data_IF_526075256864
#
_entry.id   IF_526075256864
#
_cell.length_a   1.000
_cell.length_b   1.000
_cell.length_c   1.000
_cell.angle_alpha   90.00
_cell.angle_beta   90.00
_cell.angle_gamma   90.00
#
_symmetry.space_group_name_H-M   'P 1'
#
loop_
_entity.id
_entity.type
_entity.pdbx_description
1 polymer ?
#
# COMPACT_ATOMS: atom_id res chain seq x y z
N UNK A 1 6.41 1.91 -16.18
CA UNK A 1 6.61 1.85 -15.08
C UNK A 1 5.29 2.60 -14.30
N UNK A 2 5.56 4.23 -14.40
CA UNK A 2 3.87 4.64 -13.67
C UNK A 2 2.49 4.36 -13.98
N UNK A 3 2.62 3.84 -14.75
CA UNK A 3 1.03 3.57 -15.38
C UNK A 3 1.04 2.20 -15.18
N UNK A 4 1.69 1.26 -15.18
CA UNK A 4 1.57 0.10 -14.24
C UNK A 4 1.47 0.14 -12.73
N UNK A 5 1.88 0.88 -12.25
CA UNK A 5 1.69 1.29 -10.60
C UNK A 5 0.85 2.24 -10.64
N UNK A 6 -0.25 2.53 -10.91
CA UNK A 6 -1.63 3.61 -11.26
C UNK A 6 -2.48 2.19 -11.68
N UNK A 7 -2.16 1.26 -12.42
CA UNK A 7 -3.00 0.40 -12.77
C UNK A 7 -2.96 -0.83 -11.90
N UNK A 8 -2.25 -1.48 -10.73
CA UNK A 8 -2.09 -1.93 -10.00
C UNK A 8 -2.47 -0.97 -9.08
N UNK A 9 -2.65 -0.13 -7.98
CA UNK A 9 -3.75 0.31 -7.48
C UNK A 9 -4.77 0.48 -7.31
N UNK A 10 -5.46 0.42 -8.91
CA UNK A 10 -6.78 0.05 -9.16
C UNK A 10 -6.96 -1.21 -8.63
N UNK A 11 -6.68 -2.31 -9.55
CA UNK A 11 -6.57 -4.02 -8.95
C UNK A 11 -6.62 -3.97 -7.32
N UNK A 12 -5.88 -3.37 -6.84
CA UNK A 12 -5.99 -3.36 -4.83
C UNK A 12 -7.14 -2.62 -4.49
N UNK A 13 -7.57 -1.96 -5.02
CA UNK A 13 -8.88 -1.09 -4.75
C UNK A 13 -10.31 -2.14 -4.78
N UNK A 14 -9.82 -3.22 -6.05
CA UNK A 14 -11.31 -3.32 -6.36
C UNK A 14 -10.87 -4.87 -5.68
N UNK A 15 -9.66 -5.64 -5.58
CA UNK A 15 -9.78 -6.63 -4.89
C UNK A 15 -9.35 -6.49 -3.25
N UNK A 16 -9.43 -5.43 -2.82
CA UNK A 16 -10.02 -5.31 -1.62
C UNK A 16 -11.35 -5.51 -1.00
N UNK A 17 -12.15 -4.64 -1.88
CA UNK A 17 -13.56 -4.42 -1.65
C UNK A 17 -14.19 -5.83 -2.45
N UNK A 18 -13.24 -7.21 -2.73
CA UNK A 18 -13.93 -7.96 -3.07
C UNK A 18 -14.94 -8.25 -4.66
N UNK A 19 -14.17 -6.81 -5.31
CA UNK A 19 -14.96 -6.75 -6.48
C UNK A 19 -13.94 -7.01 -7.54
N UNK A 20 -14.38 -6.46 -8.84
CA UNK A 20 -13.34 -6.43 -9.71
C UNK A 20 -13.25 -8.00 -10.38
N UNK A 21 -14.95 -8.74 -10.68
CA UNK A 21 -14.45 -10.22 -10.97
C UNK A 21 -14.23 -9.68 -12.35
N UNK A 22 -14.78 -9.44 -12.97
CA UNK A 22 -14.47 -8.38 -14.39
C UNK A 22 -13.60 -8.06 -14.83
N UNK A 23 -13.20 -6.91 -14.12
CA UNK A 23 -12.33 -5.62 -14.32
C UNK A 23 -10.39 -6.04 -14.33
N UNK A 24 -10.30 -6.70 -13.01
CA UNK A 24 -8.86 -7.04 -12.55
C UNK A 24 -8.11 -8.29 -13.73
N UNK A 25 -8.59 -9.08 -14.47
CA UNK A 25 -7.88 -9.83 -15.39
C UNK A 25 -7.24 -8.73 -16.00
N UNK A 26 -8.23 -8.41 -17.06
CA UNK A 26 -7.94 -6.48 -17.69
C UNK A 26 -6.77 -6.01 -17.31
N UNK A 27 -7.11 -5.55 -16.31
CA UNK A 27 -6.28 -4.41 -15.81
C UNK A 27 -4.72 -4.95 -15.56
N UNK A 28 -4.75 -6.50 -14.99
CA UNK A 28 -3.34 -7.12 -15.07
C UNK A 28 -2.87 -7.54 -16.06
N UNK A 29 -3.38 -7.67 -17.16
CA UNK A 29 -2.97 -7.89 -18.47
C UNK A 29 -2.28 -6.67 -19.19
N UNK A 30 -3.01 -5.38 -18.76
CA UNK A 30 -2.57 -4.23 -19.24
C UNK A 30 -0.79 -3.84 -18.26
N UNK A 31 -1.00 -3.85 -17.13
CA UNK A 31 -0.02 -3.82 -16.19
C UNK A 31 1.60 -4.92 -16.77
N UNK A 32 1.20 -5.73 -17.38
CA UNK A 32 2.16 -6.79 -18.15
C UNK A 32 2.66 -5.92 -19.72
N UNK A 33 1.59 -5.63 -20.18
CA UNK A 33 1.80 -4.59 -21.49
C UNK A 33 2.87 -3.32 -21.11
N UNK A 34 2.62 -2.79 -20.06
CA UNK A 34 3.21 -1.47 -19.16
C UNK A 34 4.39 -1.65 -19.05
N UNK A 35 4.71 -2.90 -18.40
CA UNK A 35 6.04 -3.58 -17.79
C UNK A 35 7.52 -3.55 -19.02
N UNK A 36 6.21 -4.34 -20.35
CA UNK A 36 7.06 -5.10 -21.35
C UNK A 36 7.87 -3.49 -22.21
N UNK A 37 6.78 -2.76 -22.46
CA UNK A 37 6.84 -1.24 -22.81
C UNK A 37 8.00 -0.39 -21.91
N UNK A 38 8.39 -1.06 -20.90
CA UNK A 38 8.91 0.36 -19.88
C UNK A 38 10.48 -0.45 -19.97
N UNK A 39 10.72 -1.75 -20.26
CA UNK A 39 11.83 -2.89 -19.53
C UNK A 39 12.18 -2.39 -21.33
N UNK A 40 11.47 -2.33 -22.57
CA UNK A 40 12.10 -1.85 -23.94
C UNK A 40 13.01 -0.42 -23.98
N UNK A 41 12.39 0.03 -23.16
CA UNK A 41 12.38 2.09 -22.58
C UNK A 41 13.91 1.47 -21.94
N UNK A 42 13.51 1.35 -20.59
CA UNK A 42 14.86 1.30 -19.57
C UNK A 42 16.12 1.04 -20.60
N UNK A 43 17.12 2.00 -19.73
CA UNK A 43 18.40 1.94 -20.32
C UNK A 43 19.27 0.60 -19.48
N UNK A 44 19.86 -0.27 -21.02
CA UNK A 44 20.54 -0.74 -20.68
C UNK A 44 21.44 -0.99 -19.62
N UNK A 45 21.32 -1.80 -18.34
CA UNK A 45 22.25 -1.55 -17.01
C UNK A 45 21.51 -0.96 -16.14
N UNK A 46 20.36 -0.32 -16.00
CA UNK A 46 19.50 0.33 -14.94
C UNK A 46 18.58 -0.81 -14.39
N UNK A 47 19.88 -0.94 -13.44
CA UNK A 47 19.26 -2.18 -11.91
C UNK A 47 18.27 -1.00 -11.22
N UNK A 48 17.74 -0.29 -11.18
CA UNK A 48 17.01 -0.21 -10.09
C UNK A 48 15.40 -0.30 -11.20
N UNK A 49 15.65 0.61 -12.47
CA UNK A 49 14.11 0.24 -13.45
C UNK A 49 14.13 -1.50 -13.39
N UNK A 50 14.95 -2.26 -13.28
CA UNK A 50 14.83 -3.55 -13.37
C UNK A 50 14.47 -4.17 -12.68
N UNK A 51 14.53 -3.52 -10.86
CA UNK A 51 14.28 -3.91 -9.96
C UNK A 51 12.71 -3.87 -9.42
N UNK A 52 12.51 -2.12 -9.68
CA UNK A 52 11.40 -1.53 -9.83
C UNK A 52 10.15 -2.29 -10.86
N UNK A 53 10.49 -3.19 -11.69
CA UNK A 53 9.53 -3.49 -13.05
C UNK A 53 9.82 -5.30 -12.35
N UNK A 54 10.42 -5.54 -12.08
CA UNK A 54 10.83 -7.10 -11.21
C UNK A 54 9.29 -7.39 -10.20
N UNK A 55 9.02 -5.79 -9.31
CA UNK A 55 8.66 -5.99 -8.05
C UNK A 55 7.00 -5.70 -8.64
N UNK A 56 6.81 -4.84 -10.04
CA UNK A 56 6.00 -4.86 -10.31
C UNK A 56 5.31 -5.95 -11.13
N UNK A 57 5.54 -6.88 -11.41
CA UNK A 57 5.48 -8.19 -12.28
C UNK A 57 5.17 -8.84 -10.81
N UNK A 58 5.90 -9.34 -9.56
CA UNK A 58 5.83 -9.82 -8.55
C UNK A 58 4.71 -9.52 -8.02
N UNK A 59 4.13 -8.12 -8.17
CA UNK A 59 2.54 -7.66 -7.50
C UNK A 59 1.84 -8.07 -8.10
N UNK A 60 2.07 -8.10 -9.34
CA UNK A 60 0.37 -8.45 -10.66
C UNK A 60 0.20 -10.10 -11.01
N UNK A 61 1.52 -10.62 -9.97
CA UNK A 61 1.13 -12.17 -10.29
C UNK A 61 0.53 -12.30 -9.05
N UNK A 62 0.99 -12.04 -7.57
CA UNK A 62 0.13 -12.15 -6.14
C UNK A 62 -0.97 -11.78 -6.50
N UNK A 63 -1.10 -10.81 -7.50
CA UNK A 63 -2.89 -10.23 -7.88
C UNK A 63 -4.14 -11.13 -8.06
N UNK A 64 -3.28 -11.71 -9.91
CA UNK A 64 -3.75 -12.65 -10.59
C UNK A 64 -3.77 -13.87 -9.46
N UNK A 65 -3.73 -13.90 -8.70
CA UNK A 65 -3.17 -15.42 -7.69
C UNK A 65 -4.83 -15.25 -7.13
N UNK A 66 -4.81 -13.55 -5.83
CA UNK A 66 -5.50 -13.62 -5.13
C UNK A 66 -7.01 -13.75 -5.91
N UNK A 67 -7.09 -12.74 -7.21
CA UNK A 67 -8.56 -12.85 -7.82
C UNK A 67 -8.78 -14.35 -8.09
N UNK A 68 -7.92 -14.78 -8.63
CA UNK A 68 -8.57 -16.30 -8.84
C UNK A 68 -9.04 -17.07 -7.43
N UNK A 69 -8.30 -17.05 -6.45
CA UNK A 69 -9.14 -17.60 -5.10
C UNK A 69 -10.11 -16.80 -4.75
N UNK A 70 -10.58 -15.88 -4.87
CA UNK A 70 -11.90 -15.19 -4.44
C UNK A 70 -12.42 -15.40 -5.76
N UNK A 71 -12.76 -15.50 -6.84
CA UNK A 71 -13.63 -15.34 -7.68
C UNK A 71 -13.47 -16.50 -8.52
N UNK A 72 -13.16 -17.67 -8.77
CA UNK A 72 -13.00 -18.80 -8.93
C UNK A 72 -13.15 -19.62 -8.75
N UNK A 73 -11.92 -20.03 -7.97
CA UNK A 73 -11.44 -21.03 -6.41
C UNK A 73 -12.65 -20.65 -5.33
N UNK A 74 -13.47 -19.74 -5.07
CA UNK A 74 -14.38 -19.01 -4.30
C UNK A 74 -14.18 -19.38 -2.52
N UNK A 75 -12.97 -19.36 -2.59
CA UNK A 75 -12.53 -19.14 -1.11
C UNK A 75 -13.19 -18.38 0.35
N UNK A 76 -13.64 -18.29 1.12
CA UNK A 76 -14.29 -17.65 2.08
C UNK A 76 -13.45 -16.88 2.59
N UNK A 77 -12.98 -15.55 2.75
CA UNK A 77 -11.87 -14.71 2.87
C UNK A 77 -12.64 -14.01 4.07
N UNK A 78 -11.95 -14.07 5.86
CA UNK A 78 -12.81 -13.48 6.92
C UNK A 78 -12.15 -12.14 7.43
N UNK A 79 -11.17 -11.41 6.60
CA UNK A 79 -10.22 -10.86 6.98
C UNK A 79 -10.34 -9.17 6.16
N UNK A 80 -10.03 -8.23 6.43
CA UNK A 80 -10.33 -6.91 5.60
C UNK A 80 -8.85 -6.58 5.07
N UNK A 81 -7.83 -7.49 5.74
CA UNK A 81 -6.16 -7.34 5.21
C UNK A 81 -6.23 -8.43 3.86
N UNK A 82 -7.01 -9.04 3.63
CA UNK A 82 -6.81 -9.97 2.65
C UNK A 82 -5.67 -11.12 2.05
N UNK A 83 -5.71 -11.78 3.31
CA UNK A 83 -4.73 -12.43 3.16
C UNK A 83 -4.73 -13.12 4.06
N UNK A 84 -5.94 -14.35 3.86
CA UNK A 84 -5.73 -15.85 4.55
C UNK A 84 -5.71 -16.85 3.45
N UNK A 85 -4.20 -17.05 2.98
CA UNK A 85 -4.31 -17.86 1.93
C UNK A 85 -3.98 -19.68 2.07
N UNK A 86 -4.71 -19.80 3.59
CA UNK A 86 -4.97 -20.73 3.94
C UNK A 86 -4.44 -22.14 3.81
N UNK A 87 -3.34 -22.19 3.04
CA UNK A 87 -3.35 -23.73 1.86
C UNK A 87 -4.78 -24.28 0.87
N UNK A 88 -5.08 -22.90 1.07
CA UNK A 88 -6.61 -22.93 0.02
C UNK A 88 -6.57 -24.12 -1.33
N UNK A 89 -5.53 -23.30 -2.01
CA UNK A 89 -5.00 -24.22 -2.94
C UNK A 89 -5.72 -25.44 -3.34
N UNK A 90 -5.99 -26.49 -2.29
CA UNK A 90 -6.69 -27.78 -2.18
C UNK A 90 -8.05 -28.00 -2.51
N UNK A 91 -8.59 -26.41 -2.65
CA UNK A 91 -10.18 -26.38 -2.85
C UNK A 91 -10.00 -26.22 -4.38
N UNK A 92 -9.13 -25.76 -5.21
CA UNK A 92 -8.77 -25.17 -6.87
C UNK A 92 -9.33 -26.61 -7.23
N UNK A 93 -10.34 -27.39 -7.46
CA UNK A 93 -10.79 -28.47 -8.01
C UNK A 93 -10.40 -28.57 -9.44
N UNK A 94 -10.37 -27.44 -10.29
CA UNK A 94 -9.83 -26.68 -11.88
C UNK A 94 -8.83 -26.62 -11.90
N UNK A 95 -8.19 -26.56 -11.20
CA UNK A 95 -6.29 -26.81 -11.33
C UNK A 95 -5.98 -25.28 -11.41
N UNK A 96 -6.91 -23.68 -11.57
CA UNK A 96 -6.22 -22.75 -12.46
C UNK A 96 -5.42 -21.99 -11.57
N UNK A 97 -5.24 -22.28 -9.90
CA UNK A 97 -4.55 -21.14 -9.04
C UNK A 97 -3.06 -22.05 -8.81
N UNK A 98 -2.94 -23.13 -8.90
CA UNK A 98 -1.73 -23.76 -9.57
C UNK A 98 -0.30 -23.16 -10.59
N UNK A 99 -0.87 -23.00 -11.50
CA UNK A 99 -0.03 -22.52 -12.47
C UNK A 99 0.73 -20.64 -11.68
N UNK A 100 -0.75 -19.86 -10.90
CA UNK A 100 -0.63 -18.91 -10.82
C UNK A 100 -0.15 -18.83 -9.59
N UNK A 101 0.17 -19.26 -8.41
CA UNK A 101 0.96 -19.72 -7.71
C UNK A 101 2.54 -20.03 -8.10
N UNK A 102 2.47 -20.80 -8.98
CA UNK A 102 3.81 -21.13 -9.63
C UNK A 102 4.50 -19.64 -9.98
N UNK A 103 3.66 -19.05 -11.02
CA UNK A 103 4.01 -17.70 -11.18
C UNK A 103 4.36 -16.65 -10.03
N UNK A 104 3.46 -16.49 -9.40
CA UNK A 104 3.98 -15.70 -8.29
C UNK A 104 5.01 -16.19 -7.44
N UNK A 105 5.48 -17.42 -7.07
CA UNK A 105 6.42 -17.68 -6.60
C UNK A 105 8.20 -17.44 -7.13
N UNK A 106 7.89 -17.46 -8.94
CA UNK A 106 9.02 -17.52 -9.54
C UNK A 106 9.12 -15.88 -9.67
N UNK A 107 8.00 -14.97 -10.03
CA UNK A 107 8.29 -13.38 -10.26
C UNK A 107 8.72 -12.67 -8.84
N UNK A 108 8.09 -13.22 -7.60
CA UNK A 108 8.90 -12.78 -6.03
C UNK A 108 10.06 -13.20 -5.85
N UNK A 109 11.13 -13.95 -6.41
CA UNK A 109 12.16 -14.76 -6.76
C UNK A 109 12.84 -13.72 -7.59
N UNK A 110 12.33 -13.69 -8.50
CA UNK A 110 12.91 -12.86 -9.50
C UNK A 110 13.47 -11.39 -9.07
N UNK A 111 11.86 -10.68 -8.13
CA UNK A 111 12.21 -9.46 -7.37
C UNK A 111 13.11 -9.46 -6.23
N UNK A 112 13.09 -10.58 -5.79
CA UNK A 112 13.77 -10.43 -4.85
C UNK A 112 15.78 -10.36 -4.68
N UNK A 113 15.89 -11.32 -6.10
CA UNK A 113 17.18 -11.33 -6.42
C UNK A 113 17.83 -9.62 -7.49
N UNK A 114 16.52 -9.16 -7.84
CA UNK A 114 16.66 -8.10 -8.37
C UNK A 114 16.93 -7.07 -6.97
N UNK A 115 15.96 -6.66 -6.20
CA UNK A 115 16.69 -6.29 -5.22
C UNK A 115 16.17 -7.09 -3.67
N UNK A 116 17.64 -7.40 -3.24
CA UNK A 116 17.06 -8.07 -2.50
C UNK A 116 16.69 -7.45 -0.70
N UNK A 117 16.09 -6.40 -0.39
CA UNK A 117 16.08 -5.46 0.30
C UNK A 117 14.52 -5.10 0.42
N UNK A 118 13.94 -5.27 -0.88
CA UNK A 118 12.81 -4.83 -0.56
C UNK A 118 11.57 -5.50 0.26
N UNK A 119 10.89 -4.61 1.39
CA UNK A 119 10.07 -4.95 2.15
C UNK A 119 8.77 -5.75 1.59
N UNK A 120 8.25 -5.54 0.40
CA UNK A 120 7.12 -5.94 -0.06
C UNK A 120 6.99 -7.68 -0.41
N UNK A 121 8.43 -7.64 -1.30
CA UNK A 121 8.03 -9.06 -1.91
C UNK A 121 8.24 -10.61 -0.78
N UNK A 122 9.04 -10.10 0.25
CA UNK A 122 9.05 -11.55 1.15
C UNK A 122 7.75 -12.03 1.25
N UNK A 123 7.02 -10.73 1.46
CA UNK A 123 5.60 -10.91 2.17
C UNK A 123 4.73 -11.67 1.06
N UNK A 124 5.16 -11.50 -0.35
CA UNK A 124 3.72 -11.98 -1.65
C UNK A 124 4.91 -13.49 -1.58
N UNK A 125 6.07 -13.37 -1.31
CA UNK A 125 6.42 -14.83 -1.75
C UNK A 125 6.05 -15.83 -0.36
N UNK A 126 5.66 -15.48 0.63
CA UNK A 126 5.20 -16.06 1.64
C UNK A 126 3.54 -16.29 0.98
N UNK A 127 2.87 -15.16 0.88
CA UNK A 127 1.32 -15.64 0.32
C UNK A 127 1.99 -16.96 -0.56
N UNK A 128 2.31 -17.15 -1.38
CA UNK A 128 2.32 -17.42 -2.85
C UNK A 128 2.81 -19.02 -2.66
N UNK A 129 4.13 -19.69 -1.53
CA UNK A 129 4.11 -20.62 -0.88
C UNK A 129 2.70 -20.95 0.33
N UNK A 130 2.23 -20.19 1.28
CA UNK A 130 1.09 -20.79 1.67
C UNK A 130 0.03 -21.11 0.98
N UNK A 131 0.00 -20.76 0.07
CA UNK A 131 -0.96 -21.37 -1.40
C UNK A 131 -0.45 -22.43 -1.94
N UNK A 132 0.65 -22.74 -2.26
CA UNK A 132 0.79 -23.87 -2.86
C UNK A 132 1.39 -25.10 -2.08
N UNK A 133 1.04 -24.74 -0.49
CA UNK A 133 1.34 -25.74 0.48
C UNK A 133 2.84 -25.73 1.15
N UNK A 134 3.95 -25.11 0.69
CA UNK A 134 4.77 -25.33 1.44
C UNK A 134 4.68 -24.36 2.47
N UNK A 135 4.71 -25.02 3.66
CA UNK A 135 4.70 -24.57 4.88
C UNK A 135 6.33 -23.79 5.17
N UNK A 136 7.38 -24.41 5.22
CA UNK A 136 8.22 -24.52 5.70
C UNK A 136 8.77 -22.96 4.82
N UNK A 137 8.73 -23.19 3.69
CA UNK A 137 9.17 -22.04 2.65
C UNK A 137 8.34 -20.42 3.14
N UNK A 138 7.08 -20.65 3.19
CA UNK A 138 6.50 -19.94 4.05
C UNK A 138 6.53 -19.72 5.15
N UNK A 139 7.00 -19.92 6.10
CA UNK A 139 7.49 -19.55 7.45
C UNK A 139 8.41 -18.26 7.03
N UNK A 140 9.70 -19.28 6.37
CA UNK A 140 11.15 -18.44 6.31
C UNK A 140 10.87 -16.98 5.31
N UNK A 141 9.54 -16.66 4.36
CA UNK A 141 9.61 -15.89 3.90
C UNK A 141 8.65 -14.64 4.54
N UNK A 142 7.77 -14.92 5.32
CA UNK A 142 7.27 -14.05 6.45
C UNK A 142 8.13 -13.13 7.87
N UNK A 143 9.20 -14.30 8.16
CA UNK A 143 9.98 -14.15 8.97
C UNK A 143 10.69 -12.91 8.52
N UNK A 144 11.58 -13.11 7.00
CA UNK A 144 12.08 -11.93 6.69
C UNK A 144 11.13 -11.00 6.09
N UNK A 145 10.15 -10.96 6.01
CA UNK A 145 9.09 -9.70 6.25
C UNK A 145 8.71 -9.02 6.96
N UNK A 146 9.16 -9.90 8.24
CA UNK A 146 8.81 -9.23 9.43
C UNK A 146 10.53 -8.44 10.42
N UNK A 147 11.56 -8.90 9.35
CA UNK A 147 12.54 -8.70 9.36
C UNK A 147 12.51 -6.83 9.07
N UNK A 148 12.26 -7.04 7.63
CA UNK A 148 12.33 -5.96 6.86
C UNK A 148 11.04 -4.86 7.28
N UNK A 149 9.99 -5.40 7.56
CA UNK A 149 8.65 -4.19 7.94
C UNK A 149 8.28 -5.29 9.46
N UNK A 150 8.71 -5.22 10.64
CA UNK A 150 8.38 -5.44 12.17
C UNK A 150 6.99 -5.30 11.94
N UNK A 151 6.57 -4.49 11.57
CA UNK A 151 4.75 -3.58 11.70
C UNK A 151 3.67 -4.51 10.93
N UNK A 152 3.94 -5.51 9.83
CA UNK A 152 3.33 -6.20 9.39
C UNK A 152 2.45 -7.15 9.90
N UNK A 153 1.05 -6.95 9.60
CA UNK A 153 -0.17 -6.70 10.49
C UNK A 153 -0.30 -8.65 9.40
N UNK A 154 -0.24 -8.72 8.33
CA UNK A 154 -0.28 -9.86 7.53
C UNK A 154 0.93 -10.87 7.62
N UNK A 155 1.98 -10.53 7.65
CA UNK A 155 3.10 -10.84 7.31
C UNK A 155 3.06 -12.23 9.40
N UNK A 156 2.66 -11.39 10.11
CA UNK A 156 2.09 -11.65 11.76
C UNK A 156 1.36 -12.39 11.67
N UNK A 157 0.04 -12.30 11.21
CA UNK A 157 -1.60 -12.78 11.19
C UNK A 157 -0.82 -14.55 10.78
N UNK A 158 -0.32 -14.32 9.24
CA UNK A 158 0.30 -15.61 8.70
C UNK A 158 1.03 -16.61 9.27
N UNK A 159 2.32 -16.24 10.15
CA UNK A 159 2.98 -16.59 10.81
C UNK A 159 2.03 -17.57 11.67
N UNK A 160 1.31 -16.83 12.70
CA UNK A 160 0.44 -17.34 13.80
C UNK A 160 -0.48 -18.17 13.28
N UNK A 161 -0.92 -18.45 11.72
CA UNK A 161 -1.80 -19.29 10.94
C UNK A 161 -1.26 -20.65 10.62
N UNK A 162 0.33 -20.12 10.66
CA UNK A 162 1.15 -21.28 10.32
C UNK A 162 1.74 -21.99 11.35
N UNK A 163 1.23 -22.11 12.48
CA UNK A 163 1.33 -22.23 14.15
C UNK A 163 3.08 -21.38 13.96
N UNK A 164 3.48 -20.31 14.07
CA UNK A 164 5.27 -20.09 14.11
C UNK A 164 4.63 -18.69 14.74
N UNK A 165 5.14 -18.27 16.12
CA UNK A 165 5.43 -17.73 16.61
C UNK A 165 5.90 -16.21 16.05
N UNK A 166 5.15 -15.26 15.64
CA UNK A 166 6.08 -14.38 15.24
C UNK A 166 6.72 -13.64 16.08
N UNK A 167 8.24 -13.23 15.69
CA UNK A 167 8.67 -12.43 16.61
C UNK A 167 8.17 -11.48 17.22
N UNK A 168 8.52 -10.37 18.41
CA UNK A 168 8.14 -9.65 19.60
C UNK A 168 7.91 -7.74 18.67
N UNK A 169 6.85 -7.52 17.99
CA UNK A 169 6.93 -6.23 18.07
C UNK A 169 7.45 -5.45 18.28
N UNK A 170 8.61 -4.48 18.12
CA UNK A 170 9.57 -3.93 18.20
C UNK A 170 7.99 -2.43 18.98
N UNK A 171 8.61 -1.41 19.35
CA UNK A 171 8.16 0.15 19.52
C UNK A 171 7.62 1.04 17.78
N UNK A 172 7.28 1.82 17.63
CA UNK A 172 7.31 2.33 16.40
C UNK A 172 8.41 2.88 16.58
N UNK A 173 8.65 2.72 15.12
CA UNK A 173 10.02 3.26 14.90
C UNK A 173 9.90 4.45 14.22
N UNK A 174 9.81 5.89 14.90
CA UNK A 174 10.42 7.56 14.46
C UNK A 174 11.30 7.27 13.10
N UNK A 175 12.68 6.33 12.60
CA UNK A 175 13.65 6.33 12.08
C UNK A 175 12.67 5.91 10.76
N UNK A 176 13.04 6.62 9.63
CA UNK A 176 12.91 5.76 8.12
C UNK A 176 13.22 5.06 7.86
N UNK A 177 12.81 3.88 6.76
CA UNK A 177 13.42 3.24 7.15
C UNK A 177 13.53 2.80 5.21
N UNK A 178 14.58 2.18 5.03
CA UNK A 178 14.74 1.91 3.31
C UNK A 178 15.78 2.75 2.57
N UNK A 179 16.26 2.99 1.63
CA UNK A 179 17.67 3.27 0.87
C UNK A 179 16.95 4.94 0.07
N UNK A 180 15.47 4.95 0.16
CA UNK A 180 15.08 6.33 -0.59
C UNK A 180 14.27 7.39 0.20
N UNK A 181 14.37 8.63 -0.31
CA UNK A 181 13.75 9.25 0.48
C UNK A 181 12.66 9.22 -0.14
N UNK A 182 11.38 9.91 0.33
CA UNK A 182 9.98 9.97 -0.59
C UNK A 182 8.78 10.84 -0.13
N UNK A 183 8.20 11.53 -0.34
CA UNK A 183 7.27 12.14 0.75
C UNK A 183 5.77 11.55 0.76
N UNK A 184 5.41 10.91 1.64
CA UNK A 184 4.00 10.38 1.83
C UNK A 184 3.29 11.04 2.24
N UNK A 185 2.06 11.05 1.59
CA UNK A 185 0.91 11.65 2.06
C UNK A 185 -0.58 10.71 2.62
N UNK A 186 -0.48 10.90 4.52
CA UNK A 186 -1.43 10.14 4.64
C UNK A 186 -2.96 10.79 5.02
N UNK A 187 -4.07 9.90 5.14
CA UNK A 187 -5.20 10.99 5.35
C UNK A 187 -6.42 9.89 5.98
N UNK A 188 -7.15 10.48 6.99
CA UNK A 188 -8.02 9.32 7.62
C UNK A 188 -9.31 9.56 6.43
N UNK A 189 -10.10 8.71 6.50
CA UNK A 189 -11.54 8.93 5.66
C UNK A 189 -12.14 7.79 6.24
N UNK A 190 -13.54 8.29 6.26
CA UNK A 190 -15.15 7.82 7.30
C UNK A 190 -15.04 6.35 6.23
N UNK A 191 -15.10 4.81 6.54
CA UNK A 191 -15.96 3.89 5.72
C UNK A 191 -17.23 3.64 6.41
N UNK A 192 -17.27 3.92 7.21
CA UNK A 192 -19.12 3.94 8.30
C UNK A 192 -18.77 4.12 9.55
N UNK A 193 -19.83 4.57 10.10
CA UNK A 193 -19.89 5.36 11.30
C UNK A 193 -19.13 5.26 12.44
N UNK A 194 -18.57 4.25 12.59
CA UNK A 194 -17.64 3.13 13.45
C UNK A 194 -16.25 2.58 13.36
N UNK A 195 -15.92 3.10 11.78
CA UNK A 195 -15.23 2.12 11.42
C UNK A 195 -14.31 3.38 10.11
N UNK A 196 -12.91 3.70 10.13
CA UNK A 196 -12.38 4.85 9.76
C UNK A 196 -11.13 3.86 8.90
N UNK A 197 -11.07 4.30 7.29
CA UNK A 197 -9.38 3.56 7.07
C UNK A 197 -8.40 4.85 6.76
N UNK A 198 -7.04 4.73 6.38
CA UNK A 198 -6.19 5.44 6.27
C UNK A 198 -5.83 5.25 4.88
N UNK A 199 -5.68 6.37 4.09
CA UNK A 199 -5.37 6.73 2.86
C UNK A 199 -3.95 7.04 2.73
N UNK A 200 -2.85 6.52 1.33
CA UNK A 200 -1.85 6.65 1.57
C UNK A 200 -1.06 6.99 -0.33
N UNK A 201 -0.53 8.11 -0.34
CA UNK A 201 -0.15 8.79 -1.80
C UNK A 201 1.41 8.78 -1.66
N UNK A 202 2.15 8.16 -2.48
CA UNK A 202 3.93 8.01 -2.40
C UNK A 202 4.07 9.20 -3.52
N UNK A 203 5.08 10.00 -3.29
CA UNK A 203 5.60 11.40 -4.01
C UNK A 203 7.20 11.10 -4.57
N UNK A 204 7.88 11.16 -5.10
CA UNK A 204 9.35 11.16 -5.48
C UNK A 204 9.75 12.48 -5.02
N UNK A 205 9.29 13.60 -4.96
CA UNK A 205 9.37 14.52 -4.29
C UNK A 205 8.16 15.47 -3.17
N UNK A 206 8.72 16.53 -2.70
CA UNK A 206 7.56 17.34 -1.64
C UNK A 206 7.08 17.68 -2.78
N UNK A 207 7.62 18.33 -3.93
CA UNK A 207 7.42 19.47 -4.75
C UNK A 207 5.56 18.72 -5.40
N UNK A 208 6.33 17.35 -6.07
CA UNK A 208 4.94 16.71 -6.70
C UNK A 208 4.13 16.22 -5.70
N UNK A 209 3.66 15.73 -3.97
CA UNK A 209 2.88 16.25 -3.31
C UNK A 209 2.17 17.01 -2.81
N UNK A 210 2.89 18.38 -2.90
CA UNK A 210 2.37 19.92 -3.16
C UNK A 210 0.95 19.91 -4.04
N UNK A 211 2.17 19.98 -5.48
CA UNK A 211 0.92 20.17 -6.52
C UNK A 211 -0.15 18.90 -6.68
N UNK A 212 0.01 18.32 -6.19
CA UNK A 212 -1.15 17.03 -6.06
C UNK A 212 -2.28 17.99 -4.96
N UNK A 213 -1.56 17.97 -3.88
CA UNK A 213 -2.77 18.52 -2.85
C UNK A 213 -3.41 20.29 -3.34
N UNK A 214 -2.87 20.63 -3.92
CA UNK A 214 -3.01 22.48 -4.63
C UNK A 214 -4.34 21.97 -6.16
N UNK A 215 -4.02 20.45 -6.64
CA UNK A 215 -5.24 20.76 -7.85
C UNK A 215 -5.98 19.93 -7.33
N UNK A 216 -6.08 18.69 -6.30
CA UNK A 216 -6.92 17.84 -5.91
C UNK A 216 -8.29 19.41 -4.59
N UNK A 217 -7.92 20.45 -3.95
CA UNK A 217 -8.58 21.42 -3.03
C UNK A 217 -9.21 22.11 -4.14
N UNK A 218 -8.66 22.15 -5.35
CA UNK A 218 -9.41 23.26 -6.40
C UNK A 218 -10.56 22.10 -6.78
N UNK A 219 -10.72 20.66 -6.32
CA UNK A 219 -11.88 19.92 -7.22
C UNK A 219 -13.24 19.74 -5.58
N UNK A 220 -11.83 19.85 -4.48
CA UNK A 220 -13.63 19.67 -3.59
C UNK A 220 -13.93 20.72 -3.10
N UNK A 221 -13.98 22.07 -3.98
CA UNK A 221 -15.03 23.54 -3.61
C UNK A 221 -16.23 23.17 -4.09
N UNK A 222 -16.98 22.17 -4.48
CA UNK A 222 -18.02 22.14 -5.17
C UNK A 222 -19.40 21.06 -4.13
N UNK A 223 -18.43 20.38 -3.26
CA UNK A 223 -19.75 20.21 -2.33
C UNK A 223 -19.27 20.15 -0.84
N UNK A 224 -19.37 20.68 -0.62
CA UNK A 224 -20.00 20.87 0.90
C UNK A 224 -21.58 20.72 1.10
N UNK A 225 -22.49 20.40 0.83
CA UNK A 225 -23.78 19.52 1.41
C UNK A 225 -23.68 18.11 1.98
N UNK A 226 -23.05 18.05 3.41
CA UNK A 226 -23.57 16.98 4.02
C UNK A 226 -23.97 17.65 5.31
N UNK A 227 -25.67 17.06 5.20
CA UNK A 227 -26.73 17.53 5.97
C UNK A 227 -26.40 17.43 7.49
N UNK A 228 -26.26 18.41 8.19
CA UNK A 228 -26.01 18.25 9.52
C UNK A 228 -27.37 17.95 9.92
N UNK A 229 -27.58 16.58 9.83
CA UNK A 229 -28.64 16.11 11.15
C UNK A 229 -28.53 15.93 12.09
N UNK A 230 -28.68 17.42 13.14
CA UNK A 230 -29.17 17.64 14.57
C UNK A 230 -29.47 16.74 15.09
N UNK A 231 -28.76 15.81 15.80
CA UNK A 231 -29.59 14.65 16.66
C UNK A 231 -29.38 14.75 18.45
N UNK A 232 -29.94 14.28 19.07
CA UNK A 232 -30.00 14.67 20.32
C UNK A 232 -28.98 14.42 21.27
N UNK A 233 -28.35 14.29 22.37
CA UNK A 233 -27.59 14.04 23.51
C UNK A 233 -28.54 13.27 24.41
N UNK A 234 -28.77 11.54 23.95
CA UNK A 234 -29.05 11.08 25.02
C UNK A 234 -27.71 10.06 25.67
N UNK A 235 -27.43 10.28 26.88
CA UNK A 235 -26.33 9.83 27.64
C UNK A 235 -26.29 7.97 27.89
N UNK A 236 -25.60 7.39 26.88
CA UNK A 236 -25.24 6.00 27.25
C UNK A 236 -23.58 5.79 27.74
N UNK A 237 -23.27 5.65 29.08
CA UNK A 237 -21.83 5.48 29.23
C UNK A 237 -21.76 4.01 28.95
N UNK A 238 -20.23 3.48 28.25
CA UNK A 238 -20.31 2.39 27.59
C UNK A 238 -18.21 2.54 27.30
N UNK A 239 -18.27 1.94 28.43
CA UNK A 239 -16.67 1.41 28.68
C UNK A 239 -15.60 2.22 27.61
N UNK A 240 -14.38 3.08 28.35
CA UNK A 240 -13.76 3.25 27.74
C UNK A 240 -12.21 2.18 27.42
N UNK A 241 -12.56 1.08 26.37
CA UNK A 241 -11.65 0.91 25.23
C UNK A 241 -10.50 1.72 24.93
N UNK A 242 -9.19 1.85 25.68
CA UNK A 242 -7.72 2.67 25.29
C UNK A 242 -7.57 1.98 23.75
N UNK A 243 -8.09 2.88 23.13
CA UNK A 243 -7.30 3.08 21.87
C UNK A 243 -8.52 4.09 20.80
N UNK A 244 -8.08 5.35 21.43
CA UNK A 244 -8.68 7.33 20.74
C UNK A 244 -7.15 7.47 20.12
N UNK A 245 -7.52 6.76 19.04
CA UNK A 245 -6.54 7.60 17.49
C UNK A 245 -7.28 8.58 17.67
N UNK A 246 -7.20 9.82 18.22
CA UNK A 246 -7.25 11.33 17.46
C UNK A 246 -6.69 11.84 16.53
N UNK A 247 -6.25 11.06 15.78
CA UNK A 247 -5.13 11.21 14.39
C UNK A 247 -6.13 11.34 13.39
N UNK A 248 -7.58 10.48 13.51
CA UNK A 248 -8.30 10.06 12.18
C UNK A 248 -8.54 11.74 11.49
N UNK A 249 -8.69 12.56 11.78
CA UNK A 249 -8.97 14.08 11.64
C UNK A 249 -7.57 14.50 10.79
N UNK A 250 -6.61 13.96 10.83
CA UNK A 250 -5.03 14.28 10.35
C UNK A 250 -4.60 13.90 8.50
N UNK A 251 -4.34 15.02 7.87
CA UNK A 251 -3.83 14.62 6.52
C UNK A 251 -2.27 15.49 6.63
N UNK A 252 -1.54 14.44 6.69
CA UNK A 252 -0.35 14.28 7.51
C UNK A 252 0.61 14.01 6.02
N UNK A 253 1.70 14.70 5.59
CA UNK A 253 2.85 15.12 4.88
C UNK A 253 4.04 14.39 6.17
N UNK A 254 4.72 13.29 5.32
CA UNK A 254 5.34 12.48 6.12
C UNK A 254 6.66 12.65 4.88
N UNK A 255 7.83 13.07 5.53
CA UNK A 255 8.96 13.40 4.68
C UNK A 255 9.84 12.04 5.14
N UNK A 256 10.24 10.93 4.08
CA UNK A 256 10.95 10.36 4.75
C UNK A 256 12.56 10.38 3.70
N UNK A 257 13.72 10.34 4.68
CA UNK A 257 15.08 10.35 4.26
C UNK A 257 15.62 9.29 4.99
N UNK A 258 16.64 8.33 4.12
CA UNK A 258 17.59 7.55 4.19
C UNK A 258 18.27 7.61 5.55
N UNK A 259 18.13 6.94 6.82
CA UNK A 259 18.61 7.10 7.83
C UNK A 259 18.30 7.98 9.05
N UNK A 260 17.21 8.81 8.42
CA UNK A 260 16.82 10.02 9.47
C UNK A 260 15.28 9.44 10.06
N UNK A 261 15.24 10.61 11.21
CA UNK A 261 13.57 10.50 11.33
C UNK A 261 12.27 11.10 10.56
N UNK A 262 11.76 10.44 10.82
CA UNK A 262 10.82 10.95 10.15
C UNK A 262 10.05 12.21 10.13
N UNK A 263 10.14 13.24 9.28
CA UNK A 263 9.53 14.62 9.45
C UNK A 263 7.74 14.77 9.36
N UNK A 264 7.25 14.51 10.03
CA UNK A 264 6.09 14.80 9.88
C UNK A 264 5.39 16.26 9.88
N UNK A 265 4.26 16.83 9.28
CA UNK A 265 3.60 17.70 8.82
C UNK A 265 2.37 18.14 8.68
N UNK A 266 2.06 18.00 10.01
CA UNK A 266 -0.18 18.32 9.72
C UNK A 266 -0.20 19.82 8.91
N UNK A 267 -0.80 19.15 7.53
CA UNK A 267 -1.35 19.70 6.46
C UNK A 267 -2.98 20.87 6.94
N UNK A 268 -3.63 20.23 8.02
CA UNK A 268 -4.86 20.52 8.51
C UNK A 268 -4.34 22.12 9.19
N UNK A 269 -3.33 21.54 10.17
CA UNK A 269 -3.09 22.75 11.16
C UNK A 269 -2.42 23.62 10.23
N UNK A 270 -1.71 23.28 9.31
CA UNK A 270 -1.38 24.52 8.11
C UNK A 270 -2.18 25.24 7.19
N UNK A 271 -3.17 25.03 7.49
CA UNK A 271 -4.39 25.31 6.48
C UNK A 271 -5.06 27.28 6.99
N UNK A 272 -5.17 28.52 6.01
CA UNK A 272 -5.44 29.21 6.56
C UNK A 272 -6.53 29.80 5.75
N UNK A 273 -7.85 30.08 5.98
CA UNK A 273 -8.54 30.55 5.11
C UNK A 273 -7.97 31.92 5.21
N UNK A 274 -8.13 32.42 3.47
CA UNK A 274 -8.15 33.53 2.85
C UNK A 274 -9.06 34.60 2.77
N UNK A 275 -9.15 36.06 2.92
CA UNK A 275 -10.51 37.20 2.72
C UNK A 275 -11.71 36.16 2.16
N UNK A 276 -12.54 36.42 3.16
CA UNK A 276 -13.62 36.11 2.18
C UNK A 276 -14.22 34.16 2.60
N UNK A 277 -13.42 33.53 3.17
CA UNK A 277 -14.00 32.47 3.25
C UNK A 277 -13.48 31.28 2.17
N UNK A 278 -13.17 31.43 1.28
CA UNK A 278 -13.32 30.92 -0.04
C UNK A 278 -11.99 30.25 -0.68
N UNK A 279 -11.19 30.43 0.35
CA UNK A 279 -9.83 30.35 -0.73
C UNK A 279 -8.78 30.03 0.94
N UNK A 280 -8.80 28.13 0.85
CA UNK A 280 -8.36 27.57 1.60
C UNK A 280 -6.86 27.30 1.02
N UNK A 281 -5.46 27.92 1.79
CA UNK A 281 -3.94 27.68 1.04
C UNK A 281 -3.34 26.77 2.73
N UNK A 282 -2.47 26.33 2.11
CA UNK A 282 -1.59 25.59 3.06
C UNK A 282 -0.60 26.28 3.22
N UNK A 283 0.04 26.56 4.41
CA UNK A 283 0.97 27.15 4.64
C UNK A 283 2.58 26.05 4.69
N UNK A 284 2.82 26.29 3.44
CA UNK A 284 4.24 25.15 3.65
C UNK A 284 5.47 25.73 3.53
N UNK A 285 5.84 27.30 4.28
CA UNK A 285 6.88 28.05 4.62
C UNK A 285 8.18 27.65 5.16
N UNK A 286 7.44 26.47 6.03
CA UNK A 286 8.41 25.93 6.33
C UNK A 286 8.62 23.98 6.41
N UNK A 287 7.83 23.84 5.17
CA UNK A 287 8.23 22.59 5.05
C UNK A 287 9.40 22.45 3.52
N UNK A 288 10.08 21.96 3.48
CA UNK A 288 10.89 21.87 2.39
C UNK A 288 11.03 21.14 1.12
N UNK A 289 9.87 22.31 0.73
CA UNK A 289 9.15 22.00 -0.47
C UNK A 289 10.40 21.37 -2.11
N UNK A 290 11.33 21.93 -1.68
CA UNK A 290 12.63 22.25 -3.05
C UNK A 290 13.96 21.28 -2.79
N UNK A 291 13.75 20.75 -1.55
CA UNK A 291 14.59 19.68 -1.45
C UNK A 291 14.66 18.46 -2.01
N UNK A 292 16.47 18.21 -2.46
CA UNK A 292 16.32 17.01 -3.62
C UNK A 292 17.14 15.75 -2.73
N UNK A 293 16.74 14.72 -2.62
CA UNK A 293 17.22 13.48 -1.92
C UNK A 293 18.36 12.88 -3.08
N UNK A 294 19.79 12.30 -2.53
CA UNK A 294 20.16 11.76 -2.89
C UNK A 294 20.10 10.73 -3.70
N UNK A 295 19.00 10.10 -3.36
CA UNK A 295 18.43 8.87 -3.41
C UNK A 295 17.02 8.69 -3.55
N UNK A 296 16.12 9.41 -4.64
CA UNK A 296 15.20 9.54 -4.01
C UNK A 296 14.25 7.95 -4.82
N UNK A 297 13.16 7.67 -4.32
CA UNK A 297 12.27 6.74 -4.40
C UNK A 297 11.98 6.59 -5.94
N UNK A 298 12.63 5.10 -7.07
CA UNK A 298 12.43 4.96 -8.24
C UNK A 298 11.25 5.53 -8.95
N UNK A 299 10.49 6.01 -9.88
CA UNK A 299 9.60 6.41 -9.88
C UNK A 299 8.30 5.06 -10.61
N UNK A 300 7.37 5.02 -9.52
CA UNK A 300 6.40 3.91 -10.29
C UNK A 300 6.73 2.51 -9.28
N UNK A 301 7.76 2.98 -7.89
CA UNK A 301 8.09 1.51 -6.99
C UNK A 301 7.20 1.46 -5.90
N UNK A 302 6.19 0.81 -6.03
CA UNK A 302 5.01 0.78 -4.82
C UNK A 302 5.59 0.85 -3.75
N UNK A 303 5.51 1.10 -2.38
CA UNK A 303 6.11 0.52 -1.28
C UNK A 303 4.97 -0.06 -0.09
N UNK A 304 5.30 -0.75 0.84
CA UNK A 304 4.38 -1.30 2.38
C UNK A 304 5.27 -0.79 3.47
N UNK A 305 4.26 0.32 3.87
CA UNK A 305 4.31 1.24 5.18
C UNK A 305 3.39 0.77 5.85
N UNK A 306 3.19 0.72 6.99
CA UNK A 306 2.43 -0.02 8.02
C UNK A 306 1.63 -1.18 7.62
N UNK A 307 1.83 -1.85 6.99
CA UNK A 307 1.06 -3.21 6.22
C UNK A 307 -0.02 -2.37 5.23
N UNK A 308 -0.02 -1.61 4.60
CA UNK A 308 -0.52 -0.68 3.47
C UNK A 308 0.55 -0.62 2.58
N UNK A 309 -0.32 -1.61 1.47
CA UNK A 309 0.25 -1.09 0.11
C UNK A 309 0.11 0.72 -0.57
N UNK A 310 1.51 1.25 -0.62
CA UNK A 310 1.59 2.86 -0.96
C UNK A 310 1.60 2.34 -2.60
N UNK A 311 1.05 3.73 -2.69
CA UNK A 311 1.23 3.47 -4.72
C UNK A 311 1.31 5.19 -5.32
N UNK A 312 2.02 5.51 -6.33
CA UNK A 312 2.54 7.09 -6.69
C UNK A 312 1.23 7.71 -6.83
N UNK A 313 1.16 8.58 -5.94
CA UNK A 313 0.21 9.58 -5.92
C UNK A 313 0.80 10.91 -7.27
N UNK A 314 -0.44 11.00 -8.20
CA UNK A 314 -0.26 11.61 -9.13
C UNK A 314 0.05 11.20 -10.41
N UNK A 315 -0.75 11.01 -11.45
CA UNK A 315 -1.34 11.90 -12.01
C UNK A 315 -2.19 11.42 -12.95
N UNK A 316 -3.61 11.64 -13.64
CA UNK A 316 -4.32 11.88 -14.91
C UNK A 316 -4.72 10.57 -15.00
#
# INVERSE_FOLDING_TARGET
MLRANSLLATCEYYLRHSDGEREVPGLLADVGRCCDEAEEVAASGDEEAAATLAILRSMAATFALRHAALFTVACDFDDEDGTLLGGMGKHDKVGVSGPLATQAIQTARAALDADPTDPLVPLYLGHALTWAGDRDGAVAAYEEALRRDPWDRCARSNLRYLDAAPGRRPSPSEMSRGCYGFALLRWGFWISNNDWDTGFLLFSSVAEARAHIDEKRYTDDVRGESDEEEWDEDEEEWDEGEDEDEGAKQTLLQIHRPGQRIAEYDLNARTQTGPGGQSLRIDWSDIPVDERWESPLPPGRPLRIDGRLCFYGGQK
#
